data_IF_575319825951
#
_entry.id   IF_575319825951
#
_cell.length_a   1.000
_cell.length_b   1.000
_cell.length_c   1.000
_cell.angle_alpha   90.00
_cell.angle_beta   90.00
_cell.angle_gamma   90.00
#
_symmetry.space_group_name_H-M   'P 1'
#
loop_
_entity.id
_entity.type
_entity.pdbx_description
1 polymer ?
#
# COMPACT_ATOMS: atom_id res chain seq x y z
N UNK A 1 -12.66 3.71 -31.17
CA UNK A 1 -11.58 3.88 -32.22
C UNK A 1 -11.93 4.75 -33.96
N UNK A 2 -11.01 5.74 -34.29
CA UNK A 2 -11.52 6.53 -35.12
C UNK A 2 -10.57 5.70 -36.38
N UNK A 3 -10.63 5.72 -37.48
CA UNK A 3 -10.15 5.16 -38.61
C UNK A 3 -8.78 4.61 -38.23
N UNK A 4 -7.72 5.64 -37.36
CA UNK A 4 -6.32 5.71 -36.93
C UNK A 4 -5.98 5.43 -35.76
N UNK A 5 -6.91 4.86 -35.13
CA UNK A 5 -6.60 3.80 -33.99
C UNK A 5 -6.49 3.99 -32.50
N UNK A 6 -6.35 5.79 -32.83
CA UNK A 6 -6.34 6.43 -31.38
C UNK A 6 -6.81 7.44 -31.39
N UNK A 7 -7.88 6.59 -29.65
CA UNK A 7 -8.45 7.57 -29.29
C UNK A 7 -7.90 8.19 -28.14
N UNK A 8 -8.13 9.58 -28.00
CA UNK A 8 -7.73 10.35 -26.75
C UNK A 8 -8.12 10.47 -25.61
N UNK A 9 -7.56 9.05 -24.56
CA UNK A 9 -8.60 9.02 -23.58
C UNK A 9 -7.93 9.24 -22.11
N UNK A 10 -8.19 10.28 -21.47
CA UNK A 10 -7.87 11.14 -20.17
C UNK A 10 -8.05 9.83 -19.38
N UNK A 11 -7.49 9.14 -18.52
CA UNK A 11 -7.45 8.61 -17.39
C UNK A 11 -8.24 9.24 -16.45
N UNK A 12 -9.30 8.86 -15.81
CA UNK A 12 -9.74 9.44 -14.24
C UNK A 12 -8.22 10.06 -14.08
N UNK A 13 -9.28 10.98 -12.92
CA UNK A 13 -7.73 11.89 -12.39
C UNK A 13 -7.37 10.49 -10.90
N UNK A 14 -8.10 9.81 -10.41
CA UNK A 14 -7.58 8.68 -9.20
C UNK A 14 -6.56 7.82 -10.32
N UNK A 15 -6.40 7.57 -11.46
CA UNK A 15 -5.53 6.63 -12.28
C UNK A 15 -4.50 7.68 -12.40
N UNK A 16 -4.22 9.03 -12.59
CA UNK A 16 -3.28 9.55 -13.09
C UNK A 16 -1.81 9.17 -12.31
N UNK A 17 -2.07 9.28 -10.93
CA UNK A 17 -1.15 9.22 -9.91
C UNK A 17 -0.59 7.65 -9.68
N UNK A 18 -1.61 6.67 -10.34
CA UNK A 18 -0.36 5.09 -10.15
C UNK A 18 0.24 4.60 -11.70
N UNK A 19 1.13 4.41 -11.37
CA UNK A 19 2.45 4.13 -11.88
C UNK A 19 2.52 2.61 -13.14
N UNK A 20 1.62 2.61 -14.02
CA UNK A 20 1.44 1.64 -14.29
C UNK A 20 2.45 1.93 -15.73
N UNK A 21 2.66 0.60 -15.93
CA UNK A 21 3.46 0.38 -17.22
C UNK A 21 2.77 -0.24 -18.58
N UNK A 22 2.19 -0.82 -18.22
CA UNK A 22 0.99 -1.92 -18.86
C UNK A 22 -0.49 -1.58 -18.61
N UNK A 23 -0.86 -1.46 -19.95
CA UNK A 23 -2.03 -1.26 -19.89
C UNK A 23 -3.12 -1.98 -20.90
N UNK A 24 -4.03 -3.23 -20.27
CA UNK A 24 -4.88 -4.07 -21.16
C UNK A 24 -6.22 -3.48 -21.08
N UNK A 25 -7.13 -4.49 -21.82
CA UNK A 25 -8.57 -3.82 -21.81
C UNK A 25 -9.30 -5.27 -21.88
N UNK A 26 -10.32 -5.57 -20.74
CA UNK A 26 -10.67 -7.09 -20.26
C UNK A 26 -11.91 -6.57 -20.18
N UNK A 27 -13.04 -7.54 -20.30
CA UNK A 27 -14.53 -7.60 -19.72
C UNK A 27 -14.96 -5.95 -19.38
N UNK A 28 -14.99 -5.00 -20.64
CA UNK A 28 -15.15 -3.46 -19.95
C UNK A 28 -14.54 -3.20 -19.02
N UNK A 29 -13.62 -3.38 -19.07
CA UNK A 29 -12.14 -2.88 -17.74
C UNK A 29 -11.44 -2.15 -18.63
N UNK A 30 -10.60 -1.36 -18.21
CA UNK A 30 -9.37 -1.00 -18.76
C UNK A 30 -8.22 -1.85 -17.28
N UNK A 31 -7.27 -1.76 -17.17
CA UNK A 31 -6.42 -2.77 -16.42
C UNK A 31 -5.09 -1.94 -16.46
N UNK A 32 -4.93 -1.24 -15.43
CA UNK A 32 -3.73 -0.92 -15.46
C UNK A 32 -2.81 -1.70 -14.91
N UNK A 33 -1.79 -1.86 -15.11
CA UNK A 33 -0.59 -3.05 -14.40
C UNK A 33 0.78 -2.33 -14.29
N UNK A 34 1.37 -2.92 -13.22
CA UNK A 34 2.80 -2.66 -13.33
C UNK A 34 3.78 -3.88 -14.12
N UNK A 35 4.93 -3.53 -15.12
CA UNK A 35 5.59 -4.34 -15.70
C UNK A 35 5.81 -5.74 -15.07
N UNK A 36 6.28 -5.66 -13.98
CA UNK A 36 6.58 -6.51 -13.01
C UNK A 36 5.66 -7.94 -12.05
N UNK A 37 4.55 -7.29 -12.50
CA UNK A 37 3.21 -8.37 -11.69
C UNK A 37 3.07 -7.87 -10.67
N UNK A 38 3.36 -6.76 -9.93
CA UNK A 38 2.96 -6.40 -8.74
C UNK A 38 2.14 -5.15 -8.19
N UNK A 39 1.39 -5.22 -9.00
CA UNK A 39 -0.12 -4.05 -8.82
C UNK A 39 -0.63 -3.81 -10.15
N UNK A 40 -1.83 -4.35 -9.55
CA UNK A 40 -3.18 -3.57 -10.65
C UNK A 40 -4.47 -3.23 -10.44
N UNK A 41 -4.56 -1.97 -11.09
CA UNK A 41 -5.58 -1.72 -11.09
C UNK A 41 -7.05 -1.37 -11.88
N UNK A 42 -7.97 -1.61 -11.89
CA UNK A 42 -9.16 -2.09 -12.94
C UNK A 42 -10.22 -1.18 -12.86
N UNK A 43 -10.09 -0.16 -13.96
CA UNK A 43 -10.90 1.09 -14.29
C UNK A 43 -11.95 0.54 -15.42
N UNK A 44 -13.61 1.38 -15.28
CA UNK A 44 -14.39 1.43 -15.93
C UNK A 44 -14.10 1.50 -17.71
N UNK A 45 -14.40 1.08 -18.46
CA UNK A 45 -13.89 1.28 -19.86
C UNK A 45 -15.04 2.20 -20.25
N UNK A 46 -15.67 2.64 -19.94
CA UNK A 46 -16.93 3.88 -20.09
C UNK A 46 -17.15 4.72 -19.11
N UNK A 47 -16.68 5.83 -18.90
CA UNK A 47 -16.71 7.06 -18.09
C UNK A 47 -15.80 7.20 -16.63
N UNK A 48 -16.12 8.38 -16.18
CA UNK A 48 -15.07 8.31 -15.14
C UNK A 48 -16.43 8.31 -14.04
N UNK A 49 -17.15 8.09 -14.09
CA UNK A 49 -18.61 7.55 -13.22
C UNK A 49 -19.43 5.90 -13.75
N UNK A 50 -19.33 5.02 -12.71
CA UNK A 50 -20.00 3.55 -12.90
C UNK A 50 -21.67 4.13 -13.36
N UNK A 51 -22.11 4.05 -14.51
CA UNK A 51 -23.31 4.33 -14.84
C UNK A 51 -23.92 2.72 -14.80
N UNK A 52 -24.87 2.34 -14.55
CA UNK A 52 -25.97 1.63 -14.49
C UNK A 52 -27.41 1.79 -15.15
N UNK A 53 -27.34 1.61 -16.45
CA UNK A 53 -28.34 1.52 -17.51
C UNK A 53 -28.48 3.10 -17.95
N UNK A 54 -27.79 3.91 -17.59
CA UNK A 54 -27.52 5.20 -17.96
C UNK A 54 -27.94 6.28 -16.65
N UNK A 55 -27.98 5.06 -15.64
CA UNK A 55 -28.48 6.45 -14.17
C UNK A 55 -26.94 6.25 -13.38
N UNK A 56 -26.70 7.18 -12.57
CA UNK A 56 -25.68 7.35 -11.55
C UNK A 56 -26.21 6.34 -10.24
N UNK A 57 -25.60 5.93 -9.62
CA UNK A 57 -26.05 5.04 -8.86
C UNK A 57 -26.82 6.01 -7.23
N UNK A 58 -26.20 7.84 -7.13
CA UNK A 58 -27.86 8.17 -6.86
C UNK A 58 -28.64 8.00 -6.94
N UNK A 59 -28.97 8.34 -8.45
CA UNK A 59 -30.90 7.93 -8.67
C UNK A 59 -30.94 6.47 -9.36
N UNK A 60 -30.23 5.86 -8.31
CA UNK A 60 -31.09 3.96 -9.08
C UNK A 60 -32.49 3.83 -7.70
N UNK A 61 -32.95 3.56 -8.03
CA UNK A 61 -34.41 2.44 -7.34
C UNK A 61 -33.48 1.61 -6.37
N UNK A 62 -34.06 1.19 -5.26
CA UNK A 62 -33.50 0.09 -4.32
C UNK A 62 -33.18 -1.25 -5.02
N UNK A 63 -33.92 -1.51 -5.67
CA UNK A 63 -33.85 -2.54 -6.85
C UNK A 63 -32.88 -2.54 -7.69
N UNK A 64 -32.68 -1.64 -8.45
CA UNK A 64 -31.72 -1.03 -9.29
C UNK A 64 -30.39 -1.07 -8.61
N UNK A 65 -30.04 -0.66 -7.30
CA UNK A 65 -28.79 -0.23 -6.22
C UNK A 65 -28.56 -1.76 -6.06
N UNK A 66 -29.46 -2.76 -5.84
CA UNK A 66 -29.17 -3.69 -5.40
C UNK A 66 -28.70 -4.69 -6.22
N UNK A 67 -29.31 -4.95 -7.46
CA UNK A 67 -28.84 -5.33 -8.44
C UNK A 67 -27.38 -5.26 -8.93
N UNK A 68 -27.04 -3.32 -9.17
CA UNK A 68 -25.71 -3.03 -9.31
C UNK A 68 -24.87 -3.71 -8.20
N UNK A 69 -25.16 -3.18 -6.65
CA UNK A 69 -24.38 -3.51 -5.33
C UNK A 69 -23.85 -4.91 -6.29
N UNK A 70 -24.88 -6.39 -6.43
CA UNK A 70 -24.44 -7.37 -6.25
C UNK A 70 -23.74 -7.60 -7.70
N UNK A 71 -23.66 -6.66 -9.07
CA UNK A 71 -22.50 -7.05 -10.01
C UNK A 71 -21.43 -6.70 -9.61
N UNK A 72 -21.13 -5.73 -8.51
CA UNK A 72 -19.75 -5.21 -8.24
C UNK A 72 -19.19 -6.30 -6.99
N UNK A 73 -20.08 -6.72 -6.66
CA UNK A 73 -19.24 -7.62 -5.64
C UNK A 73 -19.37 -9.06 -6.28
N UNK A 74 -19.85 -9.65 -7.06
CA UNK A 74 -19.33 -10.35 -7.92
C UNK A 74 -18.21 -10.52 -8.99
N UNK A 75 -17.84 -9.21 -9.45
CA UNK A 75 -16.95 -8.68 -10.12
C UNK A 75 -15.70 -8.68 -9.06
N UNK A 76 -15.75 -8.18 -8.11
CA UNK A 76 -14.45 -7.97 -6.69
C UNK A 76 -13.89 -9.57 -6.63
N UNK A 77 -15.32 -10.44 -5.57
CA UNK A 77 -15.00 -11.58 -5.68
C UNK A 77 -14.11 -12.58 -6.68
N UNK A 78 -14.74 -12.26 -7.89
CA UNK A 78 -14.44 -13.38 -8.86
C UNK A 78 -12.86 -12.49 -9.49
N UNK A 79 -12.50 -11.37 -8.91
CA UNK A 79 -11.05 -10.90 -9.19
C UNK A 79 -9.91 -11.01 -8.39
N UNK A 80 -9.88 -11.84 -7.53
CA UNK A 80 -9.18 -12.18 -6.30
C UNK A 80 -7.54 -11.12 -6.27
N UNK A 81 -7.28 -10.03 -5.62
CA UNK A 81 -6.38 -9.59 -5.19
C UNK A 81 -6.54 -8.14 -6.76
N UNK A 82 -7.51 -7.89 -7.53
CA UNK A 82 -7.67 -6.52 -8.46
C UNK A 82 -8.30 -5.86 -6.99
N UNK A 83 -7.75 -4.83 -7.24
CA UNK A 83 -8.46 -3.03 -6.34
C UNK A 83 -9.40 -2.66 -7.10
N UNK A 84 -10.25 -2.15 -7.09
CA UNK A 84 -11.34 -1.69 -7.71
C UNK A 84 -11.77 0.19 -7.06
N UNK A 85 -11.63 1.18 -7.75
CA UNK A 85 -12.30 2.21 -7.08
C UNK A 85 -13.84 2.15 -7.31
N UNK A 86 -14.27 2.40 -6.20
CA UNK A 86 -15.74 2.47 -5.95
C UNK A 86 -16.04 4.22 -5.79
N UNK A 87 -15.39 5.21 -6.14
CA UNK A 87 -15.75 6.28 -5.55
C UNK A 87 -16.97 7.13 -6.66
N UNK A 88 -17.95 7.17 -6.26
CA UNK A 88 -19.01 8.06 -6.88
C UNK A 88 -18.64 9.35 -6.47
N UNK A 89 -18.46 10.89 -7.24
CA UNK A 89 -18.65 11.75 -6.10
C UNK A 89 -19.67 12.86 -6.65
N UNK A 90 -20.32 13.20 -5.14
CA UNK A 90 -21.95 14.21 -5.14
C UNK A 90 -21.02 15.07 -4.20
N UNK A 91 -21.78 16.25 -4.97
CA UNK A 91 -21.31 17.24 -4.26
C UNK A 91 -19.79 17.65 -3.11
N UNK A 92 -19.77 17.21 -1.57
CA UNK A 92 -18.70 17.11 -0.80
C UNK A 92 -18.41 15.77 -0.17
N UNK A 93 -19.48 14.96 -0.64
CA UNK A 93 -19.26 13.17 -0.37
C UNK A 93 -18.74 12.65 -1.09
N UNK A 94 -18.20 11.43 -1.37
CA UNK A 94 -17.66 10.69 -2.08
C UNK A 94 -18.80 9.24 -1.47
N UNK A 95 -19.27 8.15 -2.06
CA UNK A 95 -19.93 7.27 -1.83
C UNK A 95 -20.10 6.56 -2.69
N UNK A 96 -20.58 5.31 -2.20
CA UNK A 96 -20.23 3.73 -3.41
C UNK A 96 -20.88 2.72 -2.79
N UNK A 97 -22.12 2.06 -3.61
CA UNK A 97 -23.07 0.74 -3.27
C UNK A 97 -21.66 -0.60 -3.75
N UNK A 98 -22.43 -1.03 -2.42
CA UNK A 98 -21.58 -2.87 -2.71
C UNK A 98 -22.67 -3.27 -2.06
N UNK A 99 -22.74 -4.66 -2.31
CA UNK A 99 -23.40 -5.86 -1.10
C UNK A 99 -22.05 -6.37 -0.61
N UNK A 100 -21.94 -5.55 0.64
CA UNK A 100 -20.64 -6.41 1.55
C UNK A 100 -20.54 -7.64 1.78
N UNK A 101 -21.72 -7.61 2.74
CA UNK A 101 -21.86 -8.62 3.19
C UNK A 101 -22.83 -10.18 2.28
N UNK A 102 -23.01 -9.84 1.28
CA UNK A 102 -23.27 -11.13 0.35
C UNK A 102 -25.34 -10.96 0.66
N UNK A 103 -25.52 -10.47 1.20
CA UNK A 103 -27.39 -10.83 1.33
C UNK A 103 -27.71 -10.34 0.69
N UNK A 104 -27.76 -9.75 -0.97
CA UNK A 104 -27.96 -9.39 -2.05
C UNK A 104 -28.70 -7.87 -1.86
N UNK A 105 -28.45 -6.98 -0.42
CA UNK A 105 -29.06 -5.51 -0.23
C UNK A 105 -27.97 -4.95 -0.23
N UNK A 106 -27.72 -3.78 -1.37
CA UNK A 106 -26.91 -2.81 -1.29
C UNK A 106 -26.59 -2.21 -0.43
N UNK A 107 -25.30 -1.78 0.52
CA UNK A 107 -25.18 -1.00 1.22
C UNK A 107 -24.37 0.52 0.59
N UNK A 108 -24.64 0.93 1.36
CA UNK A 108 -23.84 1.84 1.04
C UNK A 108 -23.26 3.02 1.95
N UNK A 109 -21.97 3.00 1.11
CA UNK A 109 -20.64 3.49 2.00
C UNK A 109 -20.40 5.09 1.36
N UNK A 110 -20.42 5.84 2.37
CA UNK A 110 -20.30 7.09 2.49
C UNK A 110 -18.62 8.12 3.00
N UNK A 111 -18.36 8.63 2.48
CA UNK A 111 -16.79 9.18 2.78
C UNK A 111 -17.48 10.99 2.68
N UNK A 112 -16.92 11.44 4.07
CA UNK A 112 -17.19 12.78 3.82
C UNK A 112 -16.37 13.42 4.89
N UNK A 113 -15.48 14.70 4.42
CA UNK A 113 -15.05 15.56 5.46
C UNK A 113 -15.70 15.99 6.70
N UNK A 114 -15.04 15.82 7.58
CA UNK A 114 -15.58 16.46 8.93
C UNK A 114 -14.71 17.16 9.37
N UNK A 115 -15.25 18.57 9.66
CA UNK A 115 -14.15 19.52 10.27
C UNK A 115 -13.61 19.12 11.69
N UNK A 116 -12.14 19.04 11.80
CA UNK A 116 -12.01 18.61 13.08
C UNK A 116 -11.78 19.68 14.22
N UNK A 117 -12.16 19.78 15.21
CA UNK A 117 -11.81 20.79 16.18
C UNK A 117 -10.69 20.34 16.94
N UNK A 118 -9.56 19.51 16.36
CA UNK A 118 -8.11 19.49 16.49
C UNK A 118 -7.09 19.81 15.66
N UNK A 119 -6.13 20.54 16.56
CA UNK A 119 -5.24 21.18 15.29
C UNK A 119 -3.95 20.41 15.58
N UNK A 120 -2.80 19.68 14.56
CA UNK A 120 -1.69 19.64 15.09
C UNK A 120 -1.07 20.59 15.61
N UNK A 121 -0.23 19.62 16.38
CA UNK A 121 0.64 19.83 17.61
C UNK A 121 1.84 20.94 17.61
N UNK A 122 2.28 20.60 16.10
CA UNK A 122 3.46 21.07 15.45
C UNK A 122 3.55 22.74 14.85
N UNK A 123 2.74 22.69 13.81
CA UNK A 123 2.23 23.93 13.07
C UNK A 123 1.14 24.51 13.33
N UNK A 124 -0.08 24.23 14.88
CA UNK A 124 -1.08 24.52 14.81
C UNK A 124 -2.41 24.32 13.27
N UNK A 125 -2.47 24.36 12.62
CA UNK A 125 -2.97 23.85 11.22
C UNK A 125 -4.44 22.71 11.85
N UNK A 126 -5.67 23.04 11.22
CA UNK A 126 -6.87 22.37 11.53
C UNK A 126 -6.35 20.86 10.85
N UNK A 127 -6.54 20.37 11.61
CA UNK A 127 -6.98 18.28 11.22
C UNK A 127 -7.91 18.27 10.62
N UNK A 128 -7.94 18.15 9.08
CA UNK A 128 -9.24 17.28 8.36
C UNK A 128 -9.33 16.14 8.82
N UNK A 129 -10.56 15.68 9.93
CA UNK A 129 -11.36 14.33 10.37
C UNK A 129 -12.11 14.33 9.25
N UNK A 130 -11.97 12.90 8.36
CA UNK A 130 -12.88 11.81 7.47
C UNK A 130 -13.90 11.37 8.28
N UNK A 131 -15.23 11.03 8.12
CA UNK A 131 -15.79 9.90 8.67
C UNK A 131 -16.46 9.31 7.55
N UNK A 132 -15.65 7.74 7.99
CA UNK A 132 -16.25 6.69 7.00
C UNK A 132 -17.60 6.35 7.23
N UNK A 133 -18.71 5.85 6.40
CA UNK A 133 -19.59 5.51 7.00
C UNK A 133 -20.58 4.83 6.19
N UNK A 134 -20.63 3.35 6.84
CA UNK A 134 -21.22 1.94 5.66
C UNK A 134 -22.73 1.74 6.41
N UNK A 135 -23.54 1.97 5.62
CA UNK A 135 -24.70 2.32 6.12
C UNK A 135 -25.08 3.45 7.07
N UNK A 136 -25.33 3.21 8.25
CA UNK A 136 -25.26 3.82 9.80
C UNK A 136 -23.97 3.74 10.46
N UNK A 137 -23.11 2.55 9.93
CA UNK A 137 -21.90 2.62 11.08
C UNK A 137 -20.47 2.80 10.58
N UNK A 138 -20.13 3.87 11.74
CA UNK A 138 -19.20 4.57 11.80
C UNK A 138 -18.13 3.87 11.64
N UNK A 139 -16.96 3.86 10.79
CA UNK A 139 -15.67 4.03 10.91
C UNK A 139 -15.15 5.42 11.16
N UNK A 140 -14.22 5.63 12.65
CA UNK A 140 -13.42 6.79 12.22
C UNK A 140 -12.01 6.72 11.62
N UNK A 141 -11.60 6.74 10.26
CA UNK A 141 -10.11 7.30 10.48
C UNK A 141 -9.44 8.19 11.18
N UNK A 142 -8.27 7.97 11.59
CA UNK A 142 -7.62 8.86 12.28
C UNK A 142 -6.74 9.86 11.23
N UNK A 143 -6.86 11.31 11.93
CA UNK A 143 -6.32 12.16 11.29
C UNK A 143 -5.84 12.17 10.01
N UNK A 144 -6.40 13.18 8.93
CA UNK A 144 -6.23 12.92 7.70
C UNK A 144 -5.82 13.95 7.35
N UNK A 145 -5.30 14.69 7.60
CA UNK A 145 -4.19 15.99 6.15
C UNK A 145 -4.40 14.86 5.12
N UNK A 146 -4.92 15.34 4.26
CA UNK A 146 -5.09 14.36 2.76
C UNK A 146 -5.24 13.23 2.50
N UNK A 147 -6.47 12.60 3.56
CA UNK A 147 -7.20 11.49 3.23
C UNK A 147 -7.21 11.87 1.83
N UNK A 148 -6.95 11.26 0.74
CA UNK A 148 -7.78 10.98 -0.81
C UNK A 148 -9.17 10.70 -0.48
N UNK A 149 -10.31 11.54 -1.25
CA UNK A 149 -11.79 11.07 -1.44
C UNK A 149 -12.35 9.83 -2.05
N UNK A 150 -11.16 8.70 -2.22
CA UNK A 150 -11.42 7.89 -2.91
C UNK A 150 -11.84 6.37 -2.25
N UNK A 151 -12.97 5.37 -2.71
CA UNK A 151 -13.25 4.51 -1.70
C UNK A 151 -12.96 3.29 -2.91
N UNK A 152 -11.90 2.31 -2.27
CA UNK A 152 -11.21 1.34 -2.69
C UNK A 152 -11.73 -0.19 -2.33
N UNK A 153 -12.27 -1.09 -3.09
CA UNK A 153 -13.03 -2.31 -2.30
C UNK A 153 -11.60 -3.80 -3.16
N UNK A 154 -11.14 -4.43 -3.09
CA UNK A 154 -10.71 -5.79 -3.39
C UNK A 154 -11.12 -6.99 -2.37
N UNK A 155 -10.87 -8.14 -2.79
CA UNK A 155 -10.94 -9.33 -2.23
C UNK A 155 -9.35 -9.93 -2.28
N UNK A 156 -9.01 -10.42 -0.89
CA UNK A 156 -7.94 -11.17 -0.86
C UNK A 156 -7.89 -12.28 -1.09
N UNK A 157 -9.07 -13.14 -1.07
CA UNK A 157 -9.13 -14.66 -1.04
C UNK A 157 -10.60 -15.18 -1.63
N UNK A 158 -11.15 -14.23 -2.39
CA UNK A 158 -12.92 -14.42 -2.97
C UNK A 158 -13.69 -15.40 -2.11
N UNK A 159 -13.18 -14.53 -0.75
CA UNK A 159 -14.49 -14.93 0.37
C UNK A 159 -14.78 -13.57 1.00
N UNK A 160 -14.24 -12.51 1.06
CA UNK A 160 -14.64 -11.24 1.87
C UNK A 160 -14.09 -10.32 0.70
N UNK A 161 -14.91 -9.27 0.95
CA UNK A 161 -14.34 -7.89 0.54
C UNK A 161 -14.25 -7.05 1.71
N UNK A 162 -12.89 -6.39 1.47
CA UNK A 162 -12.15 -5.46 2.01
C UNK A 162 -12.11 -4.08 1.46
N UNK A 163 -12.61 -3.04 2.45
CA UNK A 163 -13.23 -2.00 1.88
C UNK A 163 -11.28 -0.87 2.35
N UNK A 164 -11.14 -0.03 1.42
CA UNK A 164 -9.87 0.93 1.85
C UNK A 164 -9.90 2.02 1.58
N UNK A 165 -9.31 2.94 2.68
CA UNK A 165 -9.07 3.86 2.14
C UNK A 165 -7.62 4.89 2.12
N UNK A 166 -7.18 5.74 1.63
CA UNK A 166 -5.74 5.95 1.55
C UNK A 166 -5.48 7.19 2.04
N UNK A 167 -4.80 7.29 2.69
CA UNK A 167 -4.48 8.91 3.25
C UNK A 167 -2.36 8.86 2.63
N UNK A 168 -2.60 10.27 1.98
CA UNK A 168 -1.25 10.86 1.87
C UNK A 168 -0.55 11.93 2.35
N UNK A 169 0.50 11.97 3.18
CA UNK A 169 1.21 12.80 4.12
C UNK A 169 1.73 14.12 2.93
N UNK A 170 1.93 15.10 3.37
CA UNK A 170 2.69 16.34 2.95
C UNK A 170 4.09 16.21 2.20
N UNK A 171 4.29 15.13 2.50
CA UNK A 171 5.95 14.07 2.11
C UNK A 171 5.76 13.33 0.80
N UNK A 172 4.23 12.64 0.59
CA UNK A 172 3.97 12.22 -0.89
C UNK A 172 3.89 10.72 0.01
N UNK A 173 4.06 10.15 0.96
CA UNK A 173 3.87 8.53 1.52
C UNK A 173 2.42 8.65 2.14
N UNK A 174 2.18 7.30 1.72
CA UNK A 174 0.94 6.69 1.50
C UNK A 174 0.24 5.75 2.52
N UNK A 175 -0.43 5.73 3.22
CA UNK A 175 -1.14 5.07 4.23
C UNK A 175 -2.45 4.60 3.87
N UNK A 176 -2.57 2.90 3.91
CA UNK A 176 -3.59 2.53 3.60
C UNK A 176 -4.98 2.03 4.56
N UNK A 177 -5.68 2.13 4.93
CA UNK A 177 -6.41 1.71 6.00
C UNK A 177 -7.53 0.58 5.41
N UNK A 178 -7.57 -0.73 5.77
CA UNK A 178 -8.76 -1.35 5.59
C UNK A 178 -9.22 -2.05 6.78
N UNK A 179 -11.03 -1.66 6.07
CA UNK A 179 -11.56 -1.86 7.29
C UNK A 179 -12.74 -3.63 6.11
N UNK A 180 -13.41 -4.27 7.01
CA UNK A 180 -14.43 -5.36 6.99
C UNK A 180 -15.82 -5.17 7.19
N UNK A 181 -16.58 -5.17 6.88
CA UNK A 181 -18.02 -5.11 7.19
C UNK A 181 -18.97 -6.46 6.88
N UNK A 182 -18.79 -6.70 8.29
CA UNK A 182 -19.65 -8.24 8.90
C UNK A 182 -20.92 -7.75 10.24
N UNK A 183 -21.82 -8.07 9.90
CA UNK A 183 -23.09 -8.38 11.02
C UNK A 183 -23.71 -7.19 10.68
N UNK A 184 -23.70 -6.74 9.77
CA UNK A 184 -23.95 -4.99 9.92
C UNK A 184 -22.90 -4.12 10.43
N UNK A 185 -21.57 -4.12 11.09
CA UNK A 185 -20.62 -4.03 11.30
C UNK A 185 -19.38 -3.39 10.99
N UNK A 186 -18.91 -2.50 10.60
CA UNK A 186 -17.63 -1.85 9.76
C UNK A 186 -16.75 -2.12 11.12
N UNK A 187 -15.71 -2.55 10.95
CA UNK A 187 -14.63 -2.85 11.33
C UNK A 187 -13.35 -2.49 10.68
N UNK A 188 -12.51 -1.82 11.24
CA UNK A 188 -11.24 -1.84 11.39
C UNK A 188 -10.17 -2.75 11.28
N UNK A 189 -9.73 -3.44 9.99
CA UNK A 189 -8.73 -4.91 9.76
C UNK A 189 -7.21 -4.21 10.40
N UNK A 190 -6.66 -3.06 9.88
CA UNK A 190 -5.67 -2.33 10.22
C UNK A 190 -5.19 -1.61 9.25
N UNK A 191 -3.87 -1.21 8.83
CA UNK A 191 -3.64 -0.51 7.96
C UNK A 191 -1.82 -0.80 7.26
N UNK A 192 -1.78 -0.28 6.55
CA UNK A 192 0.19 -0.63 5.93
C UNK A 192 0.47 1.08 5.24
N UNK A 193 1.66 1.29 5.60
CA UNK A 193 2.54 2.36 4.36
C UNK A 193 2.83 2.22 3.00
N UNK A 194 1.67 2.14 2.47
CA UNK A 194 1.43 2.25 0.82
C UNK A 194 0.29 2.11 0.37
N UNK A 195 0.07 2.63 -0.72
CA UNK A 195 -0.91 2.97 -1.75
C UNK A 195 -1.33 1.63 -2.20
N UNK A 196 -2.82 1.78 -1.60
CA UNK A 196 -3.97 0.68 -2.10
C UNK A 196 -3.83 0.02 -3.51
N UNK A 197 -3.56 0.73 -4.45
CA UNK A 197 -3.28 0.50 -5.84
C UNK A 197 -2.16 -0.25 -6.16
N UNK A 198 -1.22 -0.18 -5.41
CA UNK A 198 0.22 -0.45 -5.45
C UNK A 198 0.89 -2.12 -4.84
N UNK A 199 -1.01 -2.45 -4.39
CA UNK A 199 -0.32 -3.63 -3.76
C UNK A 199 -0.51 -5.04 -4.60
N UNK A 200 -0.30 -5.79 -4.15
CA UNK A 200 -0.71 -7.18 -4.81
C UNK A 200 -1.22 -8.51 -4.15
N UNK A 201 -2.34 -8.90 -4.09
CA UNK A 201 -2.32 -10.57 -3.52
C UNK A 201 -1.96 -11.95 -4.23
N UNK A 202 -1.57 -12.50 -3.49
CA UNK A 202 -1.15 -14.05 -3.65
C UNK A 202 -1.53 -14.92 -2.75
N UNK A 203 -2.00 -16.01 -2.91
CA UNK A 203 -2.56 -17.29 -2.08
C UNK A 203 -3.41 -16.53 -0.74
N UNK A 204 -4.10 -15.44 -0.99
CA UNK A 204 -4.85 -15.18 -0.22
C UNK A 204 -4.37 -13.64 0.92
N UNK A 205 -2.79 -13.61 0.68
CA UNK A 205 -1.81 -12.88 1.21
C UNK A 205 -1.90 -11.25 0.77
N UNK A 206 -1.63 -10.92 1.10
CA UNK A 206 -1.65 -8.96 0.86
C UNK A 206 -0.20 -9.06 0.78
N UNK A 207 0.27 -8.72 -0.20
CA UNK A 207 1.76 -8.07 -0.20
C UNK A 207 1.78 -6.83 -0.86
N UNK A 208 2.85 -5.94 0.21
CA UNK A 208 2.98 -4.65 -0.21
C UNK A 208 4.65 -4.54 -0.28
N UNK A 209 4.73 -3.24 -0.77
CA UNK A 209 6.62 -2.58 -0.77
C UNK A 209 6.66 -1.92 0.64
N UNK A 210 7.45 -1.81 1.10
CA UNK A 210 7.60 -0.31 2.43
C UNK A 210 8.90 -0.32 1.57
N UNK A 211 9.17 1.03 1.97
CA UNK A 211 10.75 1.86 2.10
C UNK A 211 10.91 1.87 3.73
N UNK A 212 12.21 1.30 3.25
CA UNK A 212 13.03 1.11 4.98
C UNK A 212 14.50 1.80 4.44
N UNK A 213 14.94 2.91 5.43
CA UNK A 213 16.02 3.71 5.43
C UNK A 213 16.85 2.57 6.16
N UNK A 214 17.72 2.31 5.81
CA UNK A 214 19.51 1.89 7.14
C UNK A 214 20.57 2.20 5.83
N UNK A 215 21.30 2.86 7.12
CA UNK A 215 22.80 3.08 7.01
C UNK A 215 22.76 4.00 5.80
N UNK A 216 22.00 5.00 5.62
CA UNK A 216 21.80 6.13 4.38
C UNK A 216 21.10 5.16 3.00
N UNK A 217 20.65 4.37 3.14
CA UNK A 217 19.97 3.25 1.99
C UNK A 217 18.23 3.75 2.25
N UNK A 218 17.95 3.62 1.21
CA UNK A 218 16.46 3.43 1.06
C UNK A 218 16.18 2.11 0.33
N UNK A 219 15.23 1.25 1.01
CA UNK A 219 14.78 -0.05 -0.22
C UNK A 219 13.75 -0.18 0.34
N UNK A 220 13.21 -0.39 -0.60
CA UNK A 220 11.55 -1.16 -0.97
C UNK A 220 11.52 -2.92 -0.20
N UNK A 221 11.13 -2.94 1.02
CA UNK A 221 11.22 -4.39 1.42
C UNK A 221 9.55 -4.77 0.70
N UNK A 222 9.28 -6.15 0.56
CA UNK A 222 8.59 -6.56 -0.07
C UNK A 222 7.89 -7.13 1.46
N UNK A 223 7.02 -7.12 2.52
CA UNK A 223 5.99 -7.29 3.25
C UNK A 223 4.73 -8.33 3.12
N UNK A 224 4.66 -9.56 3.32
CA UNK A 224 3.42 -9.98 3.54
C UNK A 224 2.91 -9.91 4.77
N UNK A 225 1.44 -9.67 4.88
CA UNK A 225 0.27 -10.00 5.47
C UNK A 225 -1.07 -10.28 5.20
N UNK A 226 -1.27 -10.99 6.04
CA UNK A 226 -2.90 -12.09 6.04
C UNK A 226 -3.74 -11.46 7.36
N UNK A 227 -4.67 -11.47 6.76
CA UNK A 227 -5.92 -11.55 7.86
C UNK A 227 -6.02 -12.52 9.02
N UNK A 228 -5.79 -12.49 10.35
CA UNK A 228 -5.62 -13.17 11.15
C UNK A 228 -7.19 -14.00 11.20
N UNK A 229 -7.17 -14.69 12.27
CA UNK A 229 -8.83 -15.47 12.53
C UNK A 229 -9.49 -14.50 13.39
N UNK A 230 -8.92 -13.35 14.14
CA UNK A 230 -9.68 -11.91 14.89
C UNK A 230 -10.24 -11.05 13.82
N UNK A 231 -9.41 -11.15 12.59
CA UNK A 231 -10.39 -10.55 11.61
C UNK A 231 -9.04 -9.49 11.74
N UNK A 232 -8.07 -9.28 12.37
CA UNK A 232 -7.09 -8.04 11.84
C UNK A 232 -6.32 -8.69 11.03
N UNK A 233 -5.36 -7.53 10.56
CA UNK A 233 -4.23 -7.35 9.39
C UNK A 233 -3.00 -8.13 10.41
N UNK A 234 -2.04 -8.85 10.48
CA UNK A 234 -0.91 -9.41 10.38
C UNK A 234 0.52 -9.40 9.67
N UNK A 235 1.15 -9.01 9.78
CA UNK A 235 2.23 -9.13 9.03
C UNK A 235 3.00 -10.88 8.90
N UNK A 236 3.43 -11.26 8.34
CA UNK A 236 3.62 -12.52 8.47
C UNK A 236 5.49 -12.56 8.23
N UNK A 237 5.78 -13.33 9.33
CA UNK A 237 7.06 -13.14 9.75
C UNK A 237 7.60 -13.85 8.37
N UNK A 238 8.94 -12.93 8.11
CA UNK A 238 10.45 -13.96 7.61
C UNK A 238 11.57 -13.75 8.08
N UNK A 239 12.20 -14.77 8.26
CA UNK A 239 13.40 -15.08 8.67
C UNK A 239 14.51 -13.97 8.27
N UNK A 240 14.26 -13.01 6.83
CA UNK A 240 14.74 -12.27 6.37
C UNK A 240 14.34 -11.39 5.21
N UNK A 241 15.04 -10.02 5.33
CA UNK A 241 14.22 -9.09 3.88
C UNK A 241 15.25 -9.01 2.88
N UNK A 242 15.78 -9.70 1.94
CA UNK A 242 16.86 -9.60 0.88
C UNK A 242 16.70 -7.94 0.32
N UNK A 243 17.97 -7.63 0.10
CA UNK A 243 18.16 -6.45 -0.52
C UNK A 243 18.27 -6.33 -1.89
N UNK A 244 17.55 -5.55 -2.75
CA UNK A 244 17.76 -5.35 -4.12
C UNK A 244 19.51 -5.68 -4.64
N UNK A 245 19.92 -4.14 -3.74
CA UNK A 245 21.37 -4.24 -4.94
C UNK A 245 22.50 -4.29 -3.84
N UNK A 246 22.19 -6.17 -3.79
CA UNK A 246 23.17 -7.46 -3.07
C UNK A 246 24.76 -7.30 -3.78
N UNK A 247 24.29 -6.49 -5.31
CA UNK A 247 25.73 -6.67 -5.79
C UNK A 247 26.58 -5.40 -6.29
N UNK A 248 26.20 -4.56 -5.11
CA UNK A 248 26.69 -3.35 -4.98
C UNK A 248 27.87 -3.57 -3.82
N UNK A 249 29.21 -2.88 -4.20
CA UNK A 249 30.18 -3.21 -3.29
C UNK A 249 30.60 -1.61 -2.76
N UNK A 250 30.46 -1.87 -1.65
CA UNK A 250 30.09 -0.51 -0.72
C UNK A 250 32.11 -0.73 -0.26
N UNK A 251 33.15 0.21 -0.41
CA UNK A 251 34.22 0.98 -0.61
C UNK A 251 33.84 1.45 0.61
N UNK A 252 35.11 1.01 1.79
CA UNK A 252 35.29 1.36 3.40
C UNK A 252 36.39 2.47 3.83
N UNK A 253 36.27 3.63 4.18
CA UNK A 253 37.20 4.45 5.41
C UNK A 253 37.99 4.22 6.13
N UNK A 254 36.99 3.47 7.28
CA UNK A 254 37.93 2.51 8.21
C UNK A 254 37.37 1.03 8.25
N UNK A 255 38.62 0.25 8.92
CA UNK A 255 38.23 -1.11 9.63
C UNK A 255 36.71 -1.22 10.39
N UNK A 256 36.43 -2.12 9.92
CA UNK A 256 34.41 -2.00 9.89
C UNK A 256 33.94 -3.47 10.90
N UNK A 257 33.96 -2.97 12.23
CA UNK A 257 33.87 -4.03 13.17
C UNK A 257 32.08 -4.61 13.22
N UNK A 258 31.98 -6.16 13.07
CA UNK A 258 30.82 -6.44 12.45
C UNK A 258 30.91 -8.46 13.59
N UNK A 259 29.54 -8.26 13.80
CA UNK A 259 29.14 -9.38 15.11
C UNK A 259 29.18 -10.67 14.06
N UNK A 260 29.20 -11.91 14.77
CA UNK A 260 29.47 -13.32 14.21
C UNK A 260 27.81 -13.83 13.82
N UNK A 261 27.00 -13.01 14.60
CA UNK A 261 25.37 -13.03 14.33
C UNK A 261 25.04 -12.12 14.52
N UNK A 262 23.30 -11.78 14.63
CA UNK A 262 22.65 -10.71 14.58
C UNK A 262 22.17 -10.83 16.16
N UNK A 263 22.97 -10.73 17.18
CA UNK A 263 22.65 -10.40 18.32
C UNK A 263 24.08 -9.92 19.05
N UNK A 264 23.75 -8.81 19.75
CA UNK A 264 25.06 -7.86 20.26
C UNK A 264 25.49 -8.66 21.31
N UNK A 265 25.21 -9.92 21.60
CA UNK A 265 25.97 -10.23 22.66
C UNK A 265 27.33 -11.53 21.67
N UNK A 266 26.73 -11.08 20.49
CA UNK A 266 27.79 -12.38 19.57
C UNK A 266 29.62 -11.82 19.34
N UNK A 267 30.09 -12.87 19.04
CA UNK A 267 31.64 -12.93 18.85
C UNK A 267 31.66 -11.42 17.70
N UNK A 268 32.36 -10.22 18.11
CA UNK A 268 32.81 -9.22 16.98
C UNK A 268 34.06 -9.73 16.38
N UNK A 269 34.42 -9.46 15.60
CA UNK A 269 35.51 -9.58 14.39
C UNK A 269 35.78 -7.72 13.41
N UNK A 270 36.52 -8.12 12.90
CA UNK A 270 37.48 -6.71 11.95
C UNK A 270 37.11 -7.52 10.66
N UNK A 271 36.59 -6.34 9.45
CA UNK A 271 36.71 -6.71 8.38
C UNK A 271 37.96 -5.30 8.27
N UNK A 272 39.07 -5.52 7.66
CA UNK A 272 39.42 -4.75 7.11
C UNK A 272 39.51 -3.36 6.36
N UNK A 273 39.70 -2.02 6.58
CA UNK A 273 39.66 -1.47 5.51
C UNK A 273 40.18 -1.29 3.89
N UNK A 274 40.73 -2.31 3.39
CA UNK A 274 41.60 -2.35 2.14
C UNK A 274 40.64 -3.54 1.67
N UNK A 275 39.26 -3.95 2.12
CA UNK A 275 37.93 -4.93 1.41
C UNK A 275 36.83 -3.96 1.33
N UNK A 276 36.22 -4.08 0.40
CA UNK A 276 34.92 -3.69 0.61
C UNK A 276 33.83 -4.83 0.75
N UNK A 277 33.07 -4.55 1.15
CA UNK A 277 31.68 -5.31 1.64
C UNK A 277 30.11 -5.12 1.07
N UNK A 278 29.25 -6.13 0.54
CA UNK A 278 28.09 -5.94 -0.01
C UNK A 278 27.03 -6.02 1.12
N UNK A 279 26.29 -4.95 1.14
CA UNK A 279 24.83 -5.19 1.95
C UNK A 279 23.22 -6.32 1.52
N UNK A 280 23.63 -7.52 2.22
CA UNK A 280 22.81 -8.99 1.59
C UNK A 280 21.54 -8.98 2.07
N UNK A 281 21.13 -8.82 3.36
CA UNK A 281 19.62 -8.74 3.59
C UNK A 281 19.53 -8.29 5.23
N UNK A 282 18.80 -7.81 5.81
CA UNK A 282 18.31 -7.24 6.75
C UNK A 282 17.49 -8.74 8.14
N UNK A 283 17.70 -8.89 8.69
CA UNK A 283 17.00 -9.45 9.89
C UNK A 283 15.95 -9.28 10.13
N UNK A 284 15.06 -10.59 10.05
CA UNK A 284 13.37 -10.32 10.38
C UNK A 284 13.08 -9.92 11.47
N UNK A 285 13.84 -8.99 12.34
CA UNK A 285 13.32 -7.81 12.97
C UNK A 285 13.85 -6.36 12.24
N UNK A 286 14.76 -6.31 11.04
CA UNK A 286 14.98 -5.37 10.45
C UNK A 286 15.66 -4.39 11.62
N UNK A 287 16.54 -5.09 12.41
CA UNK A 287 17.50 -4.46 13.59
C UNK A 287 19.12 -4.43 12.77
N UNK A 288 19.13 -5.56 12.01
CA UNK A 288 20.57 -5.79 11.79
C UNK A 288 21.03 -6.48 10.15
N UNK A 289 22.22 -5.47 9.46
CA UNK A 289 22.18 -5.98 8.27
C UNK A 289 23.32 -6.89 7.99
N UNK A 290 23.12 -7.88 7.55
CA UNK A 290 24.26 -8.81 6.48
C UNK A 290 25.24 -8.14 6.06
N UNK A 291 26.51 -8.43 6.01
CA UNK A 291 26.97 -7.16 5.06
C UNK A 291 28.54 -8.80 4.45
N UNK A 292 29.02 -9.04 3.39
CA UNK A 292 29.83 -10.08 2.92
C UNK A 292 30.91 -9.01 2.40
N UNK A 293 32.06 -9.72 2.33
CA UNK A 293 33.34 -9.47 1.76
C UNK A 293 33.68 -10.03 0.41
N UNK A 294 33.90 -9.42 -0.35
CA UNK A 294 34.62 -9.72 -1.98
C UNK A 294 35.20 -11.09 -1.30
N UNK A 295 35.65 -11.90 -0.64
CA UNK A 295 36.33 -13.09 0.03
C UNK A 295 35.08 -14.39 0.42
N UNK A 296 34.17 -13.55 0.40
CA UNK A 296 32.92 -14.50 0.94
C UNK A 296 32.74 -14.49 2.48
N UNK A 297 33.71 -13.35 3.34
CA UNK A 297 33.02 -13.11 4.66
C UNK A 297 31.87 -12.53 5.35
N UNK A 298 31.14 -13.44 5.86
CA UNK A 298 30.31 -12.45 6.54
C UNK A 298 29.86 -11.98 7.74
N UNK A 299 29.30 -10.93 7.79
CA UNK A 299 28.89 -10.44 9.09
C UNK A 299 27.53 -9.80 9.68
N UNK A 300 27.50 -9.46 10.73
CA UNK A 300 25.88 -8.62 11.03
C UNK A 300 26.66 -6.98 11.65
N UNK A 301 25.91 -5.98 11.11
CA UNK A 301 25.92 -4.81 11.82
C UNK A 301 24.29 -4.50 11.95
N UNK A 302 24.76 -3.87 13.34
CA UNK A 302 23.41 -3.23 14.18
C UNK A 302 23.36 -1.90 13.82
N UNK A 303 21.84 -1.94 13.25
CA UNK A 303 21.61 -0.41 12.54
C UNK A 303 21.69 0.77 13.52
N UNK A 304 20.85 0.52 14.53
CA UNK A 304 21.29 1.49 15.42
C UNK A 304 22.81 2.24 15.68
N UNK A 305 23.63 1.51 15.31
CA UNK A 305 24.70 1.90 15.57
C UNK A 305 25.53 2.83 14.75
N UNK A 306 24.80 3.11 13.44
CA UNK A 306 25.18 4.19 12.36
C UNK A 306 24.25 5.28 12.64
N UNK A 307 24.64 6.76 12.79
CA UNK A 307 24.14 7.21 12.46
C UNK A 307 24.35 7.85 11.46
N UNK A 308 23.86 9.22 10.73
CA UNK A 308 24.70 9.64 9.42
C UNK A 308 25.68 9.99 9.51
N UNK A 309 26.49 10.40 10.54
CA UNK A 309 27.96 10.89 10.49
C UNK A 309 28.45 9.50 10.48
N UNK A 310 28.32 8.29 10.98
CA UNK A 310 28.87 7.99 11.51
C UNK A 310 29.09 6.75 10.12
N UNK A 311 27.91 6.16 9.56
CA UNK A 311 27.60 5.73 8.22
C UNK A 311 28.46 6.37 7.06
N UNK A 312 28.90 7.65 6.90
CA UNK A 312 29.17 8.60 6.48
C UNK A 312 31.18 8.25 6.71
N UNK A 313 31.01 8.33 8.04
CA UNK A 313 32.87 8.10 9.00
C UNK A 313 32.82 6.68 7.82
N UNK A 314 32.52 5.62 7.52
CA UNK A 314 32.62 3.84 7.90
C UNK A 314 32.44 3.77 6.57
N UNK A 315 31.74 4.02 5.21
CA UNK A 315 31.84 3.98 4.03
C UNK A 315 31.94 5.06 3.20
N UNK A 316 32.54 4.72 2.02
CA UNK A 316 32.74 5.96 0.68
C UNK A 316 31.88 5.80 -0.37
N UNK A 317 31.01 4.99 -0.66
CA UNK A 317 30.29 5.26 -1.98
C UNK A 317 28.84 4.91 -1.43
N UNK A 318 28.34 5.24 -0.27
CA UNK A 318 27.13 5.68 -0.02
C UNK A 318 26.48 6.94 -0.91
N UNK A 319 25.41 6.72 -1.45
CA UNK A 319 24.71 8.42 -1.37
C UNK A 319 23.93 8.50 -0.88
N UNK A 320 23.83 9.43 -0.31
CA UNK A 320 22.79 9.71 0.43
C UNK A 320 21.40 10.15 -0.29
N UNK A 321 20.10 9.76 -0.33
CA UNK A 321 18.74 9.90 -0.38
C UNK A 321 19.06 11.52 -0.99
N UNK A 322 18.72 11.61 -2.03
CA UNK A 322 18.49 13.06 -2.59
C UNK A 322 17.52 13.26 -2.16
N UNK A 323 17.00 14.30 -1.21
CA UNK A 323 15.93 14.91 -0.62
C UNK A 323 15.21 15.42 -1.99
#
# INVERSE_FOLDING_TARGET
>A
TGENGVTDWKLPSEAQDFSADMLTAEDGYWILSQSNGTAQMKLPLLSSQPVWNGKVAADLTTEEADAYAAAQRRDIMTNVGVVFDLSERAAQETYALLDLDGNGSAERIILRPQMAQAVNELDHSPLDKYVFEVNTTRGETRTAQNLGNSIYAFSPDGRQILLALMRRDEFGQCESFLFSYENGELQEVGSFAQDIREIWVENGQIITTQSYDYILQRENLRIIYRIGSDGRLAEIPTDRYDLPEQAVLHGLNKDLEVCRTPDAGSERFTINADHGVYFLYLDAGRQWLCVETENGVTGWLKLADYTYEEAWATFNDLMPYGG
#
